data_IF_392967045232
#
_entry.id   IF_392967045232
#
_cell.length_a   1.000
_cell.length_b   1.000
_cell.length_c   1.000
_cell.angle_alpha   90.00
_cell.angle_beta   90.00
_cell.angle_gamma   90.00
#
_symmetry.space_group_name_H-M   'P 1'
#
loop_
_entity.id
_entity.type
_entity.pdbx_description
1 polymer ?
#
# COMPACT_ATOMS: atom_id res chain seq x y z
N UNK A 1 79.36 27.59 2.95
CA UNK A 1 78.94 26.04 3.28
C UNK A 1 77.44 26.23 3.90
N UNK A 2 76.97 25.67 2.31
CA UNK A 2 75.43 25.74 2.17
C UNK A 2 74.65 24.66 2.09
N UNK A 3 74.15 24.03 3.45
CA UNK A 3 73.28 23.24 3.57
C UNK A 3 71.61 23.04 4.03
N UNK A 4 71.33 24.63 3.35
CA UNK A 4 69.94 25.17 3.47
C UNK A 4 69.20 24.92 2.18
N UNK A 5 69.89 24.53 0.98
CA UNK A 5 69.72 25.06 -0.25
C UNK A 5 68.97 23.60 -0.80
N UNK A 6 69.17 22.50 0.12
CA UNK A 6 69.34 21.24 -1.01
C UNK A 6 67.35 20.69 -0.10
N UNK A 7 67.34 21.06 0.83
CA UNK A 7 65.86 21.09 1.16
C UNK A 7 64.93 21.65 0.48
N UNK A 8 65.14 22.87 -0.08
CA UNK A 8 64.32 23.35 -0.56
C UNK A 8 63.87 23.04 -2.06
N UNK A 9 64.80 22.99 -2.50
CA UNK A 9 64.57 22.33 -4.03
C UNK A 9 63.84 20.86 -3.84
N UNK A 10 63.84 20.32 -2.97
CA UNK A 10 63.61 18.90 -3.54
C UNK A 10 61.66 19.40 -2.57
N UNK A 11 61.47 20.25 -1.92
CA UNK A 11 59.96 20.27 -1.45
C UNK A 11 59.23 21.32 -3.29
N UNK A 12 60.07 21.96 -3.75
CA UNK A 12 59.34 22.86 -4.63
C UNK A 12 59.45 21.99 -5.82
N UNK A 13 59.96 21.09 -6.12
CA UNK A 13 59.54 19.71 -6.84
C UNK A 13 58.62 19.08 -7.13
N UNK A 14 58.21 19.29 -5.69
CA UNK A 14 57.05 18.05 -5.74
C UNK A 14 55.62 18.36 -5.95
N UNK A 15 55.53 20.30 -5.88
CA UNK A 15 54.62 20.56 -5.60
C UNK A 15 53.97 21.36 -7.19
N UNK A 16 55.22 21.13 -7.94
CA UNK A 16 54.96 22.35 -9.37
C UNK A 16 55.10 21.02 -10.45
N UNK A 17 54.52 19.90 -10.22
CA UNK A 17 53.88 19.11 -11.39
C UNK A 17 52.58 19.04 -11.96
N UNK A 18 52.00 20.25 -12.92
CA UNK A 18 50.72 20.51 -12.82
C UNK A 18 50.06 19.28 -13.64
N UNK A 19 50.98 17.94 -13.93
CA UNK A 19 50.38 16.64 -14.10
C UNK A 19 50.18 15.91 -13.10
N UNK A 20 50.24 15.89 -12.34
CA UNK A 20 49.28 15.52 -11.05
C UNK A 20 47.54 16.32 -10.77
N UNK A 21 47.81 17.33 -11.22
CA UNK A 21 46.65 18.20 -10.67
C UNK A 21 45.34 17.15 -12.30
N UNK A 22 46.12 17.06 -13.20
CA UNK A 22 45.58 16.56 -14.41
C UNK A 22 45.07 14.89 -14.13
N UNK A 23 45.85 14.39 -13.11
CA UNK A 23 45.56 13.02 -12.73
C UNK A 23 44.47 12.82 -11.93
N UNK A 24 43.99 13.40 -11.01
CA UNK A 24 43.04 14.32 -10.28
C UNK A 24 41.74 14.74 -10.57
N UNK A 25 41.87 15.58 -11.92
CA UNK A 25 40.69 15.85 -12.32
C UNK A 25 40.17 14.92 -13.81
N UNK A 26 40.85 13.55 -14.23
CA UNK A 26 40.39 12.74 -14.69
C UNK A 26 39.69 11.42 -13.86
N UNK A 27 38.88 11.98 -12.86
CA UNK A 27 38.50 10.82 -12.60
C UNK A 27 36.77 10.66 -12.51
N UNK A 28 36.47 11.27 -13.99
CA UNK A 28 35.19 11.17 -14.05
C UNK A 28 35.28 10.19 -15.72
N UNK A 29 35.76 8.82 -15.59
CA UNK A 29 35.43 8.00 -16.48
C UNK A 29 34.19 8.31 -16.81
N UNK A 30 34.06 8.21 -18.40
CA UNK A 30 32.43 7.75 -18.78
C UNK A 30 30.91 6.49 -18.36
N UNK A 31 32.11 6.16 -18.00
CA UNK A 31 31.57 4.42 -17.47
C UNK A 31 30.95 5.11 -16.18
N UNK A 32 31.58 5.92 -15.39
CA UNK A 32 31.00 5.96 -14.18
C UNK A 32 29.89 7.29 -14.07
N UNK A 33 29.84 7.76 -15.17
CA UNK A 33 28.99 9.44 -15.00
C UNK A 33 27.32 8.01 -15.69
N UNK A 34 28.04 7.25 -16.76
CA UNK A 34 26.45 6.09 -17.14
C UNK A 34 26.06 5.42 -15.70
N UNK A 35 26.71 5.02 -15.21
CA UNK A 35 26.23 4.45 -13.56
C UNK A 35 25.75 5.13 -12.60
N UNK A 36 26.20 6.35 -12.47
CA UNK A 36 25.32 7.61 -11.39
C UNK A 36 24.20 7.89 -12.36
N UNK A 37 23.81 8.13 -14.01
CA UNK A 37 22.84 8.52 -14.10
C UNK A 37 21.95 7.20 -14.08
N UNK A 38 22.09 6.31 -14.36
CA UNK A 38 21.41 5.01 -13.71
C UNK A 38 21.01 4.87 -12.85
N UNK A 39 21.23 4.91 -11.80
CA UNK A 39 21.16 5.10 -10.53
C UNK A 39 20.24 6.06 -9.71
N UNK A 40 20.74 7.57 -10.75
CA UNK A 40 19.73 8.79 -10.36
C UNK A 40 18.16 8.34 -11.13
N UNK A 41 18.10 7.92 -12.09
CA UNK A 41 17.08 7.32 -12.58
C UNK A 41 16.00 6.14 -11.71
N UNK A 42 17.11 5.20 -11.02
CA UNK A 42 16.18 3.99 -10.32
C UNK A 42 15.50 4.39 -9.38
N UNK A 43 16.30 5.89 -8.78
CA UNK A 43 15.96 5.95 -7.56
C UNK A 43 14.96 7.13 -7.85
N UNK A 44 14.39 8.16 -8.94
CA UNK A 44 13.22 8.82 -9.54
C UNK A 44 12.36 7.75 -9.43
N UNK A 45 12.59 6.58 -10.21
CA UNK A 45 11.51 5.75 -10.43
C UNK A 45 11.10 5.22 -9.22
N UNK A 46 11.52 4.79 -8.50
CA UNK A 46 11.06 4.39 -6.92
C UNK A 46 10.56 5.38 -6.31
N UNK A 47 10.67 7.15 -6.31
CA UNK A 47 9.77 7.70 -5.75
C UNK A 47 8.36 8.30 -6.42
N UNK A 48 8.32 8.17 -7.93
CA UNK A 48 7.09 8.00 -8.86
C UNK A 48 6.66 7.15 -8.20
N UNK A 49 7.17 5.80 -8.43
CA UNK A 49 6.32 4.21 -7.86
C UNK A 49 5.78 4.97 -6.62
N UNK A 50 6.22 5.45 -5.16
CA UNK A 50 5.68 5.75 -4.10
C UNK A 50 4.65 6.43 -3.90
N UNK A 51 4.56 7.73 -4.77
CA UNK A 51 3.69 8.77 -5.22
C UNK A 51 2.72 8.12 -6.10
N UNK A 52 2.60 7.39 -7.22
CA UNK A 52 1.18 7.27 -7.95
C UNK A 52 1.12 5.48 -7.34
N UNK A 53 2.13 5.03 -7.00
CA UNK A 53 1.87 3.35 -6.48
C UNK A 53 0.26 3.45 -5.32
N UNK A 54 -0.88 2.92 -5.82
CA UNK A 54 -1.79 3.02 -4.82
C UNK A 54 -1.56 1.01 -4.77
N UNK A 55 -2.01 0.67 -3.57
CA UNK A 55 -1.33 -1.05 -2.91
C UNK A 55 -3.31 -1.12 -2.93
N UNK A 56 -3.97 -2.23 -3.14
CA UNK A 56 -5.00 -2.78 -3.03
C UNK A 56 -5.42 -2.95 -1.76
N UNK A 57 -5.65 -2.30 -0.78
CA UNK A 57 -6.21 -2.94 0.71
C UNK A 57 -7.60 -4.07 0.25
N UNK A 58 -7.21 -5.20 0.81
CA UNK A 58 -8.29 -6.11 0.52
C UNK A 58 -8.89 -6.11 2.03
N UNK A 59 -10.00 -6.17 2.49
CA UNK A 59 -10.60 -6.68 3.85
C UNK A 59 -11.77 -7.55 3.72
N UNK A 60 -11.14 -8.91 4.23
CA UNK A 60 -12.37 -9.96 4.81
C UNK A 60 -13.37 -9.78 5.23
N UNK A 61 -14.74 -9.81 4.64
CA UNK A 61 -16.10 -9.32 6.12
C UNK A 61 -16.54 -10.30 5.56
N UNK A 62 -17.33 -10.65 6.47
CA UNK A 62 -18.58 -11.57 6.56
C UNK A 62 -19.85 -10.95 6.84
N UNK A 63 -20.48 -11.69 5.88
CA UNK A 63 -21.79 -10.98 5.57
C UNK A 63 -23.07 -12.47 5.21
N UNK A 64 -24.05 -11.81 5.46
CA UNK A 64 -25.54 -12.70 5.25
C UNK A 64 -26.17 -12.10 3.88
N UNK A 65 -26.78 -13.05 2.94
CA UNK A 65 -28.09 -12.80 2.21
C UNK A 65 -29.16 -12.44 2.68
N UNK A 66 -29.61 -11.12 2.52
CA UNK A 66 -30.76 -10.41 2.88
C UNK A 66 -32.00 -10.27 1.92
N UNK A 67 -31.10 -10.43 0.34
CA UNK A 67 -32.61 -10.56 -0.64
C UNK A 67 -31.74 -11.65 -1.63
N UNK A 68 -32.31 -11.54 -3.11
CA UNK A 68 -32.09 -12.04 -4.31
C UNK A 68 -30.34 -11.85 -4.39
N UNK A 69 -30.12 -10.75 -4.43
CA UNK A 69 -28.89 -9.69 -4.67
C UNK A 69 -28.48 -9.10 -3.95
N UNK A 70 -28.64 -8.89 -2.46
CA UNK A 70 -28.23 -8.09 -1.30
C UNK A 70 -27.23 -8.99 -0.57
N UNK A 71 -26.58 -8.16 0.25
CA UNK A 71 -25.46 -9.02 1.19
C UNK A 71 -25.37 -7.86 2.24
N UNK A 72 -26.33 -8.13 3.80
CA UNK A 72 -25.24 -7.23 4.93
C UNK A 72 -24.26 -7.50 5.12
N UNK A 73 -23.51 -7.56 4.96
CA UNK A 73 -21.77 -7.57 6.04
C UNK A 73 -21.82 -6.55 7.09
N UNK A 74 -21.00 -6.98 8.27
CA UNK A 74 -21.06 -6.24 9.51
C UNK A 74 -19.44 -6.44 9.74
N UNK A 75 -19.11 -5.23 9.43
CA UNK A 75 -17.44 -5.09 10.06
C UNK A 75 -17.53 -4.22 11.11
N UNK A 76 -16.77 -4.32 12.01
CA UNK A 76 -16.26 -3.69 13.85
C UNK A 76 -15.60 -2.14 13.09
N UNK A 77 -15.87 -2.00 14.04
CA UNK A 77 -15.63 -0.36 14.25
C UNK A 77 -14.14 -0.10 14.28
N UNK A 78 -13.52 -0.59 14.92
CA UNK A 78 -12.04 -0.77 15.15
C UNK A 78 -11.46 -0.69 13.71
N UNK A 79 -11.70 -1.37 12.84
CA UNK A 79 -11.48 -2.27 11.41
C UNK A 79 -12.50 -0.98 10.15
N UNK A 80 -13.33 -0.43 10.47
CA UNK A 80 -14.24 0.42 9.77
C UNK A 80 -13.66 1.58 9.33
N UNK A 81 -13.51 1.19 7.97
CA UNK A 81 -13.54 2.32 6.71
C UNK A 81 -14.32 3.09 5.87
N UNK A 82 -14.99 4.32 6.03
CA UNK A 82 -15.65 4.76 5.54
C UNK A 82 -16.29 5.28 4.39
N UNK A 83 -15.15 4.81 3.91
CA UNK A 83 -14.62 5.37 2.78
C UNK A 83 -15.08 3.76 1.13
N UNK A 84 -15.53 2.98 2.10
CA UNK A 84 -15.58 1.79 1.04
C UNK A 84 -17.25 1.67 -0.37
N UNK A 85 -18.01 3.01 0.23
CA UNK A 85 -18.73 3.06 -0.99
C UNK A 85 -18.32 3.21 -2.42
N UNK A 86 -18.86 2.10 -3.20
CA UNK A 86 -18.43 2.15 -4.95
C UNK A 86 -17.10 1.10 -4.45
N UNK A 87 -16.61 0.50 -3.96
CA UNK A 87 -15.53 -0.21 -3.35
C UNK A 87 -15.81 -1.49 -4.09
N UNK A 88 -15.59 -2.38 -5.35
CA UNK A 88 -15.62 -3.66 -5.87
C UNK A 88 -15.70 -4.71 -4.53
N UNK A 89 -16.69 -5.54 -4.58
CA UNK A 89 -16.58 -6.83 -3.59
C UNK A 89 -16.60 -7.98 -4.31
N UNK A 90 -15.72 -9.17 -3.91
CA UNK A 90 -15.63 -10.52 -4.22
C UNK A 90 -16.12 -11.27 -3.39
N UNK A 91 -17.40 -12.06 -3.52
CA UNK A 91 -17.91 -12.54 -2.96
C UNK A 91 -17.78 -14.24 -2.93
N UNK A 92 -17.53 -14.60 -2.05
CA UNK A 92 -17.12 -15.78 -1.62
C UNK A 92 -18.42 -16.64 -1.45
N UNK A 93 -18.97 -17.84 -1.78
CA UNK A 93 -20.11 -18.40 -1.64
C UNK A 93 -19.49 -19.77 -0.79
N UNK A 94 -20.61 -20.55 0.06
CA UNK A 94 -20.57 -21.37 0.68
C UNK A 94 -19.84 -23.00 -0.32
N UNK A 95 -20.42 -23.15 -1.52
CA UNK A 95 -20.47 -23.74 -2.66
C UNK A 95 -18.68 -23.30 -3.29
N UNK A 96 -17.98 -22.22 -2.65
CA UNK A 96 -16.95 -22.30 -3.76
C UNK A 96 -17.25 -21.44 -4.42
N UNK A 97 -18.06 -20.77 -5.25
CA UNK A 97 -18.03 -19.83 -6.14
C UNK A 97 -17.50 -18.92 -5.35
N UNK A 98 -17.37 -17.74 -6.51
CA UNK A 98 -17.19 -16.16 -5.96
C UNK A 98 -18.01 -15.68 -7.04
N UNK A 99 -18.69 -14.56 -6.89
CA UNK A 99 -19.69 -13.65 -7.23
C UNK A 99 -19.09 -11.90 -7.44
N UNK A 100 -19.17 -11.50 -8.39
CA UNK A 100 -18.41 -10.22 -8.13
C UNK A 100 -19.86 -9.10 -7.59
N UNK A 101 -19.40 -8.15 -6.92
CA UNK A 101 -20.64 -7.14 -6.20
C UNK A 101 -19.88 -6.00 -6.00
N UNK A 102 -20.70 -4.75 -5.82
CA UNK A 102 -20.33 -3.67 -5.14
C UNK A 102 -20.95 -3.19 -4.39
N UNK A 103 -20.20 -2.81 -3.19
CA UNK A 103 -20.83 -1.52 -1.93
C UNK A 103 -21.08 -0.22 -1.94
N UNK A 104 -22.84 -0.72 -2.13
CA UNK A 104 -23.98 -0.03 -2.22
C UNK A 104 -23.98 1.05 -1.11
N UNK A 105 -23.97 0.95 0.03
CA UNK A 105 -24.01 1.82 0.88
C UNK A 105 -23.00 1.21 2.15
N UNK A 106 -23.37 2.11 3.11
CA UNK A 106 -21.94 1.85 4.68
C UNK A 106 -22.80 2.42 5.91
N UNK A 107 -23.52 1.87 6.48
CA UNK A 107 -24.22 2.93 7.81
C UNK A 107 -23.91 3.87 8.03
N UNK A 108 -23.94 4.79 8.64
CA UNK A 108 -23.67 6.29 9.21
C UNK A 108 -23.15 5.77 10.64
N UNK A 109 -24.28 5.33 11.37
CA UNK A 109 -23.61 4.77 12.85
C UNK A 109 -23.53 3.49 12.59
N UNK A 110 -22.68 3.15 13.82
CA UNK A 110 -22.67 1.72 13.99
C UNK A 110 -23.98 0.91 14.93
N UNK A 111 -23.97 0.35 14.84
CA UNK A 111 -25.10 -0.62 15.06
C UNK A 111 -24.68 -1.28 16.32
N UNK A 112 -25.20 -1.67 17.75
CA UNK A 112 -24.76 -2.06 18.88
C UNK A 112 -25.14 -4.29 18.29
N UNK A 113 -24.70 -5.11 19.18
CA UNK A 113 -24.66 -6.02 19.17
C UNK A 113 -25.84 -6.52 19.09
N UNK A 114 -26.61 -6.00 19.81
CA UNK A 114 -28.02 -6.33 20.33
C UNK A 114 -29.39 -6.06 19.42
N UNK A 115 -29.12 -5.15 18.19
CA UNK A 115 -29.91 -4.32 17.46
C UNK A 115 -29.15 -5.14 15.92
N UNK A 116 -28.51 -5.98 16.14
CA UNK A 116 -27.97 -6.65 15.01
C UNK A 116 -28.66 -8.08 14.73
N UNK A 117 -28.46 -8.46 16.53
CA UNK A 117 -29.18 -9.56 16.62
C UNK A 117 -30.88 -9.55 16.26
N UNK A 118 -31.11 -8.86 16.34
CA UNK A 118 -32.41 -8.23 16.76
C UNK A 118 -33.40 -8.26 15.15
N UNK A 119 -32.13 -8.00 13.95
CA UNK A 119 -32.15 -8.19 12.77
C UNK A 119 -32.04 -9.47 11.95
N UNK A 120 -31.37 -10.59 12.29
CA UNK A 120 -30.71 -11.42 12.19
C UNK A 120 -31.87 -12.68 13.21
N UNK A 121 -32.91 -13.57 11.96
CA UNK A 121 -33.77 -14.25 12.79
C UNK A 121 -33.18 -15.44 13.20
N UNK A 122 -31.51 -15.73 12.89
CA UNK A 122 -31.17 -16.99 13.82
C UNK A 122 -30.06 -16.40 14.61
N UNK A 123 -29.57 -17.06 15.65
CA UNK A 123 -28.78 -16.32 16.39
C UNK A 123 -27.25 -17.26 15.83
N UNK A 124 -27.09 -18.32 15.77
CA UNK A 124 -26.34 -18.83 15.02
C UNK A 124 -25.22 -17.98 14.02
N UNK A 125 -26.00 -17.36 13.38
CA UNK A 125 -25.70 -16.60 11.84
C UNK A 125 -24.84 -15.40 12.64
N UNK A 126 -25.87 -14.75 14.04
CA UNK A 126 -25.29 -13.39 14.27
C UNK A 126 -23.76 -14.11 15.01
N UNK A 127 -24.14 -14.84 15.96
CA UNK A 127 -22.75 -15.27 16.29
C UNK A 127 -21.41 -15.17 15.51
N UNK A 128 -21.47 -16.07 14.34
CA UNK A 128 -20.66 -15.74 12.86
C UNK A 128 -19.82 -14.91 12.10
N UNK A 129 -21.12 -13.90 12.47
CA UNK A 129 -20.77 -12.65 11.36
C UNK A 129 -20.65 -11.27 12.49
N UNK A 130 -21.00 -11.54 13.47
CA UNK A 130 -20.23 -10.03 14.40
C UNK A 130 -19.29 -10.56 15.17
N UNK A 131 -18.41 -9.06 14.22
CA UNK A 131 -17.21 -8.77 15.66
C UNK A 131 -17.01 -7.50 16.31
N UNK A 132 -16.94 -7.99 17.65
CA UNK A 132 -16.65 -6.31 18.40
C UNK A 132 -18.34 -6.47 19.16
N UNK A 133 -17.91 -5.49 19.69
CA UNK A 133 -19.47 -4.66 20.47
C UNK A 133 -20.03 -3.90 19.36
N UNK A 134 -19.71 -3.08 18.63
CA UNK A 134 -20.51 -2.16 17.83
C UNK A 134 -19.96 -2.92 16.52
N UNK A 135 -21.08 -2.23 15.44
CA UNK A 135 -19.91 -3.17 13.55
C UNK A 135 -20.93 -2.26 12.60
N UNK A 136 -20.51 -1.49 11.96
CA UNK A 136 -20.85 -0.62 10.39
C UNK A 136 -21.70 -1.71 10.07
N UNK A 137 -23.17 -2.15 9.53
CA UNK A 137 -23.92 -1.91 8.33
C UNK A 137 -23.02 -2.06 7.06
N UNK A 138 -22.74 -2.98 5.92
CA UNK A 138 -22.12 -2.23 4.55
C UNK A 138 -22.88 -3.18 3.42
N UNK A 139 -23.75 -2.38 3.19
CA UNK A 139 -24.40 -3.26 1.99
C UNK A 139 -24.13 -3.20 0.73
N UNK A 140 -23.90 -4.79 0.02
CA UNK A 140 -23.05 -5.21 -0.99
C UNK A 140 -24.04 -5.77 -2.07
N UNK A 141 -24.08 -5.48 -3.24
CA UNK A 141 -25.08 -5.55 -4.39
C UNK A 141 -24.23 -6.38 -4.96
N UNK A 142 -24.59 -7.74 -5.23
CA UNK A 142 -24.25 -9.05 -6.14
C UNK A 142 -24.51 -8.45 -7.76
N UNK A 143 -23.75 -8.62 -8.85
CA UNK A 143 -24.03 -8.57 -10.18
C UNK A 143 -24.52 -9.79 -10.62
N UNK A 144 -24.48 -10.82 -9.89
CA UNK A 144 -25.48 -12.21 -10.30
C UNK A 144 -26.66 -12.14 -9.05
N UNK A 145 -26.99 -13.29 -9.49
CA UNK A 145 -28.13 -13.92 -8.64
C UNK A 145 -27.63 -14.56 -7.23
N UNK A 146 -27.71 -14.52 -6.14
CA UNK A 146 -27.01 -15.83 -5.37
C UNK A 146 -28.42 -16.85 -5.18
N UNK A 147 -27.70 -17.93 -5.55
CA UNK A 147 -28.14 -18.91 -5.23
C UNK A 147 -28.92 -19.43 -3.91
N UNK A 148 -30.31 -19.53 -3.44
CA UNK A 148 -30.33 -19.97 -2.42
C UNK A 148 -30.39 -21.33 -2.43
#
# INVERSE_FOLDING_TARGET
MDKQSIFRKESLDRVESPEQLDAYIKVARPKVWLIMAALLVAVISVIVWSVVGSLPQTMEIKGITVGENVINCYEGVENANTNLIGCKANISLPDGRSINGKVEAVSQNPYSQEEIRAQISEDWLADNVLDGNYSYEVRVIAEEDIPR
#
